data_IF_562554951523
#
_entry.id   IF_562554951523
#
_cell.length_a   1.000
_cell.length_b   1.000
_cell.length_c   1.000
_cell.angle_alpha   90.00
_cell.angle_beta   90.00
_cell.angle_gamma   90.00
#
_symmetry.space_group_name_H-M   'P 1'
#
loop_
_entity.id
_entity.type
_entity.pdbx_description
1 polymer ?
#
# COMPACT_ATOMS: atom_id res chain seq x y z
N UNK A 1 32.21 -46.41 -32.73
CA UNK A 1 33.15 -47.55 -31.64
C UNK A 1 33.02 -45.78 -30.65
N UNK A 2 33.10 -44.44 -31.21
CA UNK A 2 33.47 -43.39 -30.23
C UNK A 2 32.39 -43.43 -29.14
N UNK A 3 31.20 -43.35 -29.41
CA UNK A 3 30.14 -43.13 -28.74
C UNK A 3 30.20 -44.20 -27.49
N UNK A 4 30.32 -45.76 -27.73
CA UNK A 4 31.07 -46.79 -26.70
C UNK A 4 31.89 -46.23 -25.81
N UNK A 5 33.39 -45.48 -26.28
CA UNK A 5 33.88 -44.86 -25.65
C UNK A 5 33.83 -43.84 -24.37
N UNK A 6 33.28 -42.84 -25.27
CA UNK A 6 32.91 -41.84 -24.22
C UNK A 6 31.35 -42.44 -23.55
N UNK A 7 30.92 -42.91 -23.57
CA UNK A 7 30.26 -43.66 -22.27
C UNK A 7 30.41 -44.33 -21.02
N UNK A 8 31.88 -44.96 -21.44
CA UNK A 8 32.65 -46.22 -20.44
C UNK A 8 33.29 -44.87 -19.87
N UNK A 9 33.72 -44.13 -20.50
CA UNK A 9 34.43 -42.92 -20.04
C UNK A 9 34.07 -42.03 -18.83
N UNK A 10 32.47 -41.62 -19.22
CA UNK A 10 31.61 -41.03 -18.62
C UNK A 10 30.87 -42.00 -17.16
N UNK A 11 31.06 -43.37 -17.43
CA UNK A 11 30.79 -43.82 -16.42
C UNK A 11 31.91 -44.27 -15.22
N UNK A 12 33.05 -44.39 -15.74
CA UNK A 12 34.49 -44.68 -15.24
C UNK A 12 34.76 -42.64 -14.29
N UNK A 13 33.95 -41.82 -14.55
CA UNK A 13 34.79 -40.37 -14.24
C UNK A 13 33.34 -39.94 -13.41
N UNK A 14 32.07 -41.16 -13.30
CA UNK A 14 30.84 -40.38 -12.91
C UNK A 14 30.67 -38.94 -11.84
N UNK A 15 31.42 -39.37 -10.46
CA UNK A 15 31.39 -38.20 -9.85
C UNK A 15 31.97 -36.91 -9.87
N UNK A 16 33.17 -37.05 -10.91
CA UNK A 16 33.46 -35.89 -11.51
C UNK A 16 32.37 -35.14 -12.98
N UNK A 17 32.18 -36.06 -13.38
CA UNK A 17 30.50 -35.19 -14.24
C UNK A 17 29.24 -34.77 -13.72
N UNK A 18 29.11 -35.54 -12.98
CA UNK A 18 27.93 -35.40 -11.63
C UNK A 18 28.27 -34.27 -11.52
N UNK A 19 29.31 -33.66 -10.31
CA UNK A 19 29.76 -32.72 -9.91
C UNK A 19 29.66 -31.21 -10.70
N UNK A 20 29.96 -31.67 -12.25
CA UNK A 20 30.50 -30.62 -12.99
C UNK A 20 28.91 -30.09 -13.81
N UNK A 21 27.84 -31.27 -13.82
CA UNK A 21 26.23 -30.96 -14.33
C UNK A 21 26.07 -30.33 -13.27
N UNK A 22 25.91 -30.87 -11.61
CA UNK A 22 25.40 -30.19 -10.53
C UNK A 22 25.43 -28.45 -10.47
N UNK A 23 26.45 -28.18 -10.14
CA UNK A 23 26.85 -27.27 -10.48
C UNK A 23 26.91 -26.30 -11.56
N UNK A 24 26.56 -26.61 -12.71
CA UNK A 24 26.28 -25.98 -13.89
C UNK A 24 24.63 -25.82 -13.86
N UNK A 25 23.72 -26.81 -13.55
CA UNK A 25 21.91 -27.25 -12.91
C UNK A 25 22.31 -26.20 -12.20
N UNK A 26 22.50 -26.10 -10.96
CA UNK A 26 22.54 -24.87 -10.13
C UNK A 26 22.85 -23.33 -10.15
N UNK A 27 23.82 -23.15 -11.19
CA UNK A 27 24.08 -21.60 -11.52
C UNK A 27 22.48 -21.24 -12.54
N UNK A 28 21.79 -22.27 -13.39
CA UNK A 28 21.11 -22.22 -14.21
C UNK A 28 19.77 -21.98 -13.37
N UNK A 29 20.01 -22.91 -12.32
CA UNK A 29 18.34 -22.64 -12.01
C UNK A 29 18.28 -21.11 -10.91
N UNK A 30 19.66 -20.89 -9.90
CA UNK A 30 19.39 -19.82 -9.55
C UNK A 30 19.18 -18.74 -10.44
N UNK A 31 19.81 -19.07 -11.40
CA UNK A 31 19.67 -17.31 -12.87
C UNK A 31 18.22 -17.65 -13.23
N UNK A 32 17.24 -18.88 -13.42
CA UNK A 32 16.27 -18.70 -13.90
C UNK A 32 14.89 -18.35 -13.02
N UNK A 33 15.83 -19.27 -11.94
CA UNK A 33 14.88 -18.25 -10.29
C UNK A 33 14.49 -16.83 -9.97
N UNK A 34 15.25 -16.22 -10.12
CA UNK A 34 15.82 -14.74 -9.77
C UNK A 34 15.19 -14.39 -11.07
N UNK A 35 15.50 -14.48 -12.60
CA UNK A 35 14.43 -13.95 -13.14
C UNK A 35 12.99 -14.30 -13.58
N UNK A 36 12.60 -15.41 -13.36
CA UNK A 36 11.23 -15.77 -13.03
C UNK A 36 10.48 -14.70 -11.90
N UNK A 37 10.98 -14.84 -10.59
CA UNK A 37 10.54 -14.41 -9.64
C UNK A 37 10.24 -12.38 -10.02
N UNK A 38 11.94 -11.69 -10.35
CA UNK A 38 11.68 -10.47 -11.01
C UNK A 38 10.60 -10.34 -12.09
N UNK A 39 9.98 -10.95 -12.93
CA UNK A 39 9.20 -11.10 -13.84
C UNK A 39 7.79 -10.96 -13.11
N UNK A 40 7.57 -11.92 -12.17
CA UNK A 40 6.88 -12.42 -11.48
C UNK A 40 6.28 -10.83 -10.65
N UNK A 41 7.32 -10.67 -10.31
CA UNK A 41 6.56 -9.26 -9.51
C UNK A 41 6.44 -8.15 -9.92
N UNK A 42 7.15 -8.10 -11.25
CA UNK A 42 6.91 -6.79 -12.30
C UNK A 42 5.49 -7.27 -12.82
N UNK A 43 4.61 -8.06 -13.08
CA UNK A 43 3.65 -8.18 -13.54
C UNK A 43 2.33 -8.28 -12.73
N UNK A 44 2.39 -8.48 -11.18
CA UNK A 44 2.21 -8.63 -10.59
C UNK A 44 1.68 -7.45 -9.73
N UNK A 45 2.61 -6.07 -9.88
CA UNK A 45 3.08 -4.96 -9.62
C UNK A 45 2.22 -4.02 -10.24
N UNK A 46 2.36 -4.38 -12.40
CA UNK A 46 1.47 -3.74 -12.94
C UNK A 46 -0.22 -3.62 -13.36
N UNK A 47 -0.14 -5.20 -13.05
CA UNK A 47 -1.63 -5.28 -12.40
C UNK A 47 -2.13 -4.99 -11.57
N UNK A 48 -1.85 -4.39 -10.29
CA UNK A 48 -2.59 -3.88 -9.27
C UNK A 48 -2.34 -2.83 -9.09
N UNK A 49 -1.50 -1.97 -10.18
CA UNK A 49 -1.36 -0.54 -10.24
C UNK A 49 -2.88 0.05 -11.36
N UNK A 50 -2.82 -1.00 -12.52
CA UNK A 50 -4.00 -0.89 -13.01
C UNK A 50 -5.19 -0.78 -12.72
N UNK A 51 -5.27 -2.47 -11.63
CA UNK A 51 -6.71 -2.86 -10.76
C UNK A 51 -7.13 -1.57 -10.14
N UNK A 52 -6.28 -1.06 -9.53
CA UNK A 52 -6.42 0.30 -8.51
C UNK A 52 -5.99 1.45 -8.66
N UNK A 53 -6.21 1.61 -9.89
CA UNK A 53 -6.32 3.33 -11.06
C UNK A 53 -5.19 4.11 -9.92
N UNK A 54 -4.16 3.68 -9.70
CA UNK A 54 -2.99 4.21 -9.15
C UNK A 54 -2.90 5.72 -9.73
N UNK A 55 -2.88 7.09 -8.86
CA UNK A 55 -2.76 8.11 -9.68
C UNK A 55 -1.17 8.11 -10.03
N UNK A 56 -0.81 9.53 -11.11
CA UNK A 56 0.62 9.35 -11.64
C UNK A 56 0.96 10.32 -11.17
N UNK A 57 1.05 11.09 -10.59
CA UNK A 57 1.02 12.77 -9.23
C UNK A 57 0.31 13.26 -8.30
N UNK A 58 1.32 13.47 -7.20
CA UNK A 58 0.66 14.34 -6.15
C UNK A 58 1.21 15.14 -5.92
N UNK A 59 0.36 16.24 -5.36
CA UNK A 59 0.78 17.34 -4.90
C UNK A 59 0.68 17.76 -3.75
N UNK A 60 1.70 18.37 -3.09
CA UNK A 60 1.24 18.76 -1.46
C UNK A 60 1.72 20.08 -1.56
N UNK A 61 0.63 20.72 -0.60
CA UNK A 61 0.61 22.00 -0.28
C UNK A 61 -0.32 22.60 0.78
N UNK A 62 -0.37 23.96 1.61
CA UNK A 62 -1.09 24.23 2.09
C UNK A 62 -1.97 24.53 2.41
N UNK A 63 -2.94 24.23 1.14
CA UNK A 63 -4.20 23.88 0.48
C UNK A 63 -4.67 23.97 -0.63
N UNK A 64 -5.32 23.28 -0.78
CA UNK A 64 -6.11 23.59 -2.11
C UNK A 64 -7.93 23.17 -2.32
N UNK A 65 -8.09 24.68 -2.91
CA UNK A 65 -9.59 24.52 -3.26
C UNK A 65 -10.02 24.10 -4.39
N UNK A 66 -11.59 24.13 -4.26
CA UNK A 66 -12.33 23.05 -5.39
C UNK A 66 -12.18 24.00 -7.06
N UNK A 67 -11.67 25.28 -6.86
CA UNK A 67 -11.82 25.69 -8.13
C UNK A 67 -9.85 25.52 -8.67
N UNK A 68 -8.66 25.21 -8.24
CA UNK A 68 -7.81 24.71 -8.10
C UNK A 68 -7.79 23.40 -8.41
N UNK A 69 -8.70 22.32 -8.04
CA UNK A 69 -9.44 20.90 -8.21
C UNK A 69 -9.65 21.07 -10.20
N UNK A 70 -10.76 21.82 -9.99
CA UNK A 70 -11.40 21.92 -11.22
C UNK A 70 -10.74 22.69 -12.34
N UNK A 71 -9.58 23.48 -12.32
CA UNK A 71 -8.43 23.84 -13.43
C UNK A 71 -7.67 23.30 -13.54
N UNK A 72 -7.54 22.34 -12.81
CA UNK A 72 -6.14 20.91 -13.38
C UNK A 72 -6.97 20.03 -14.06
N UNK A 73 -8.24 19.68 -13.79
CA UNK A 73 -9.11 18.43 -14.40
C UNK A 73 -9.11 19.06 -15.70
N UNK A 74 -9.50 20.09 -16.42
CA UNK A 74 -9.54 20.73 -17.58
C UNK A 74 -8.43 20.72 -18.82
N UNK A 75 -7.10 20.60 -17.96
CA UNK A 75 -5.88 19.99 -18.92
C UNK A 75 -5.94 18.56 -19.40
N UNK A 76 -5.65 18.93 -20.76
CA UNK A 76 -6.16 17.61 -21.90
C UNK A 76 -5.61 16.22 -21.27
N UNK A 77 -4.46 16.31 -20.51
CA UNK A 77 -3.36 15.27 -20.20
C UNK A 77 -4.21 14.21 -18.70
N UNK A 78 -5.45 15.48 -18.25
CA UNK A 78 -5.56 14.89 -16.78
C UNK A 78 -7.10 13.78 -17.32
N UNK A 79 -6.87 12.93 -16.05
CA UNK A 79 -8.34 12.30 -16.20
C UNK A 79 -8.94 12.56 -15.46
N UNK A 80 -8.44 12.53 -14.17
CA UNK A 80 -8.97 12.64 -12.64
C UNK A 80 -8.32 13.82 -11.80
N UNK A 81 -8.63 14.42 -11.09
CA UNK A 81 -8.10 14.99 -9.77
C UNK A 81 -8.92 14.86 -8.23
N UNK A 82 -8.33 14.22 -7.28
CA UNK A 82 -8.89 14.03 -5.84
C UNK A 82 -8.24 14.89 -4.92
N UNK A 83 -8.78 15.22 -4.10
CA UNK A 83 -8.71 16.08 -2.81
C UNK A 83 -8.33 15.91 -1.96
N UNK A 84 -7.44 15.86 -0.84
CA UNK A 84 -7.44 14.87 0.16
C UNK A 84 -6.86 15.60 1.50
N UNK A 85 -7.15 15.70 2.64
CA UNK A 85 -6.27 15.95 3.42
C UNK A 85 -5.34 15.51 4.35
N UNK A 86 -4.60 15.05 4.48
CA UNK A 86 -3.77 14.24 4.61
C UNK A 86 -3.24 14.43 6.78
N UNK A 87 -3.43 13.74 7.67
CA UNK A 87 -2.97 14.72 8.34
C UNK A 87 -2.43 13.31 9.71
N UNK A 88 -1.64 13.98 10.26
CA UNK A 88 -0.95 12.82 11.26
C UNK A 88 -2.20 13.05 12.57
N UNK A 89 -2.55 11.92 12.81
CA UNK A 89 -3.11 11.52 14.40
C UNK A 89 -2.55 10.63 15.31
N UNK A 90 -3.16 10.50 16.58
CA UNK A 90 -2.84 8.97 17.17
C UNK A 90 -3.99 8.18 17.24
N UNK A 91 -3.80 7.11 17.16
CA UNK A 91 -4.90 5.80 17.34
C UNK A 91 -4.81 5.26 18.96
N UNK A 92 -5.32 4.83 19.43
CA UNK A 92 -5.27 4.30 20.75
C UNK A 92 -5.69 2.98 20.97
N UNK A 93 -5.14 1.99 21.15
CA UNK A 93 -4.72 0.53 20.68
C UNK A 93 -4.74 -0.34 22.03
N UNK A 94 -5.07 -1.53 22.39
CA UNK A 94 -5.10 -2.74 22.68
C UNK A 94 -5.08 -1.67 24.45
N UNK A 95 -4.26 -1.58 25.57
CA UNK A 95 -4.41 -1.09 26.62
C UNK A 95 -4.09 0.46 27.12
N UNK A 96 -4.65 1.23 25.95
CA UNK A 96 -4.71 2.70 25.76
C UNK A 96 -2.89 3.00 24.58
N UNK A 97 -2.08 2.10 24.57
CA UNK A 97 -0.71 2.84 24.04
C UNK A 97 -1.60 3.34 22.54
N UNK A 98 -0.35 4.56 22.39
CA UNK A 98 -0.74 5.43 21.43
C UNK A 98 0.07 5.42 20.70
N UNK A 99 -0.64 5.60 19.22
CA UNK A 99 0.37 4.99 17.90
C UNK A 99 0.20 6.11 17.05
N UNK A 100 0.78 6.41 16.36
CA UNK A 100 1.11 7.41 15.18
C UNK A 100 0.39 6.59 13.96
N UNK A 101 -0.73 7.35 13.62
CA UNK A 101 -1.37 7.19 12.36
C UNK A 101 -1.69 7.96 11.64
N UNK A 102 -1.98 8.09 10.12
CA UNK A 102 -1.86 8.82 8.82
C UNK A 102 -3.37 8.64 8.76
N UNK A 103 -4.40 9.72 8.55
CA UNK A 103 -5.66 10.06 8.40
C UNK A 103 -5.80 10.78 7.01
N UNK A 104 -6.55 10.03 6.34
CA UNK A 104 -6.59 10.31 4.76
C UNK A 104 -8.16 10.80 4.68
N UNK A 105 -8.56 11.99 4.72
CA UNK A 105 -10.01 12.39 4.13
C UNK A 105 -10.22 12.70 2.95
N UNK A 106 -11.71 12.22 2.59
CA UNK A 106 -11.80 12.41 1.04
C UNK A 106 -13.19 12.85 0.80
N UNK A 107 -13.32 13.48 -0.01
CA UNK A 107 -14.52 13.76 -0.47
C UNK A 107 -15.25 13.34 -1.48
N UNK A 108 -14.08 12.70 -2.40
CA UNK A 108 -14.45 11.97 -3.52
C UNK A 108 -13.15 11.02 -4.15
N UNK A 109 -13.35 9.48 -4.57
CA UNK A 109 -12.17 8.61 -5.05
C UNK A 109 -12.68 8.40 -6.45
N UNK A 110 -11.81 9.04 -7.54
CA UNK A 110 -11.86 8.93 -8.49
C UNK A 110 -10.32 8.09 -9.09
N UNK A 111 -9.22 8.14 -8.70
CA UNK A 111 -8.05 7.54 -8.89
C UNK A 111 -7.70 6.62 -7.31
N UNK A 112 -6.57 5.74 -7.12
CA UNK A 112 -5.36 5.16 -6.76
C UNK A 112 -6.55 4.79 -5.90
N UNK A 113 -7.77 3.67 -5.87
CA UNK A 113 -8.23 2.95 -5.00
C UNK A 113 -8.06 1.84 -3.95
N UNK A 114 -8.33 1.98 -3.00
CA UNK A 114 -8.09 1.28 -2.07
C UNK A 114 -8.52 -0.32 -2.33
N UNK A 115 -7.36 -1.68 -2.24
CA UNK A 115 -7.68 -2.20 -2.50
C UNK A 115 -8.54 -3.27 -1.38
N UNK A 116 -9.67 -3.94 -1.63
CA UNK A 116 -10.43 -4.34 -0.52
C UNK A 116 -10.13 -5.25 -0.01
N UNK A 117 -9.76 -6.06 1.16
CA UNK A 117 -9.89 -7.10 1.90
C UNK A 117 -10.86 -7.45 2.22
N UNK A 118 -11.69 -6.66 3.15
CA UNK A 118 -12.95 -7.16 4.38
C UNK A 118 -13.34 -5.94 4.59
N UNK A 119 -14.92 -6.58 4.71
CA UNK A 119 -15.68 -5.56 5.03
C UNK A 119 -16.51 -4.45 4.08
N UNK A 120 -17.00 -3.46 4.31
CA UNK A 120 -17.67 -2.88 2.98
C UNK A 120 -16.54 -2.14 2.20
N UNK A 121 -16.75 -1.95 0.80
CA UNK A 121 -16.03 -1.23 0.36
C UNK A 121 -16.02 0.39 0.28
N UNK A 122 -14.57 1.36 0.12
CA UNK A 122 -14.44 2.54 0.60
C UNK A 122 -15.19 3.21 -0.49
N UNK A 123 -16.73 3.50 0.18
CA UNK A 123 -17.31 5.16 -0.57
C UNK A 123 -17.23 6.37 0.19
N UNK A 124 -16.57 7.81 -0.36
CA UNK A 124 -16.29 8.83 0.56
C UNK A 124 -17.10 9.78 0.96
N UNK A 125 -18.72 9.17 1.21
CA UNK A 125 -20.06 9.56 1.47
C UNK A 125 -20.05 8.82 3.02
N UNK A 126 -19.82 7.56 2.77
CA UNK A 126 -20.10 6.61 4.15
C UNK A 126 -19.31 6.75 5.24
N UNK A 127 -20.00 6.89 6.49
CA UNK A 127 -19.50 6.90 7.70
C UNK A 127 -18.23 5.67 8.61
N UNK A 128 -17.30 5.78 9.06
CA UNK A 128 -16.41 5.04 9.77
C UNK A 128 -14.84 5.00 8.89
N UNK A 129 -14.05 3.99 9.53
CA UNK A 129 -12.96 4.09 8.87
C UNK A 129 -12.49 3.29 8.44
N UNK A 130 -12.04 3.38 7.27
CA UNK A 130 -11.10 1.90 6.45
C UNK A 130 -9.44 1.89 6.84
N UNK A 131 -9.57 1.16 7.38
CA UNK A 131 -8.29 0.97 8.17
C UNK A 131 -7.16 -0.31 6.86
N UNK A 132 -5.56 0.19 7.55
CA UNK A 132 -4.58 -0.63 6.55
C UNK A 132 -4.34 -1.99 7.65
N UNK A 133 -4.76 -3.42 6.28
CA UNK A 133 -4.45 -5.00 7.03
C UNK A 133 -3.44 -5.14 7.75
N UNK A 134 -1.95 -4.61 7.57
CA UNK A 134 -0.89 -4.92 8.78
C UNK A 134 -1.23 -4.12 10.25
N UNK A 135 -1.45 -3.09 10.22
CA UNK A 135 -2.26 -2.38 11.53
C UNK A 135 -3.27 -3.42 12.13
N UNK A 136 -4.36 -3.44 11.19
CA UNK A 136 -5.27 -4.19 12.38
C UNK A 136 -5.00 -5.44 12.52
N UNK A 137 -4.32 -6.30 11.77
CA UNK A 137 -4.02 -7.73 11.95
C UNK A 137 -2.75 -7.52 13.32
N UNK A 138 -1.66 -6.67 13.35
CA UNK A 138 -1.00 -6.50 14.59
C UNK A 138 -2.02 -5.97 15.96
N UNK A 139 -2.59 -5.48 15.93
CA UNK A 139 -3.73 -5.52 17.00
C UNK A 139 -4.94 -5.80 17.35
N UNK A 140 -4.80 -6.97 16.76
CA UNK A 140 -6.27 -7.71 16.29
C UNK A 140 -7.48 -7.13 16.60
N UNK A 141 -7.99 -6.36 15.32
CA UNK A 141 -8.80 -5.07 15.25
C UNK A 141 -9.40 -5.65 13.84
N UNK A 142 -10.77 -5.89 14.03
CA UNK A 142 -11.57 -6.33 13.23
C UNK A 142 -13.02 -5.68 12.76
N UNK A 143 -13.71 -5.91 11.31
CA UNK A 143 -14.38 -4.90 10.86
C UNK A 143 -15.43 -5.11 11.98
N UNK A 144 -16.41 -4.12 11.85
CA UNK A 144 -16.94 -3.75 13.23
C UNK A 144 -16.89 -2.98 14.66
N UNK A 145 -15.52 -3.35 15.08
CA UNK A 145 -14.91 -2.76 16.44
C UNK A 145 -15.12 -1.02 15.80
N UNK A 146 -14.83 -0.44 17.43
CA UNK A 146 -14.30 0.78 17.49
C UNK A 146 -12.97 1.51 17.74
N UNK A 147 -12.09 2.11 16.73
CA UNK A 147 -11.19 2.78 16.77
C UNK A 147 -11.63 4.32 17.83
N UNK A 148 -10.59 4.50 18.73
CA UNK A 148 -10.49 5.54 19.08
C UNK A 148 -9.39 6.53 18.61
N UNK A 149 -9.06 7.78 18.03
CA UNK A 149 -8.48 8.65 17.04
C UNK A 149 -8.23 9.94 18.24
N UNK A 150 -7.07 10.57 18.21
CA UNK A 150 -6.56 12.09 18.52
C UNK A 150 -6.52 12.61 17.79
N UNK A 151 -6.95 13.98 17.41
CA UNK A 151 -6.46 14.90 16.37
C UNK A 151 -6.17 16.14 16.91
N UNK A 152 -5.22 16.51 17.22
CA UNK A 152 -4.58 18.52 17.81
C UNK A 152 -5.69 18.27 19.20
N UNK A 153 -5.26 17.03 20.06
CA UNK A 153 -5.72 16.91 21.60
C UNK A 153 -7.88 16.78 21.65
N UNK A 154 -7.87 16.57 20.50
CA UNK A 154 -9.43 16.28 20.80
C UNK A 154 -9.68 14.21 20.29
N UNK A 155 -10.09 14.11 21.31
CA UNK A 155 -10.88 12.62 20.64
C UNK A 155 -11.93 12.05 19.97
N UNK A 156 -12.29 11.36 19.11
CA UNK A 156 -13.62 10.84 18.38
C UNK A 156 -13.22 9.37 17.82
N UNK A 157 -14.34 8.66 18.08
CA UNK A 157 -14.24 6.93 17.80
C UNK A 157 -14.90 7.04 16.39
N UNK A 158 -14.08 5.88 15.99
CA UNK A 158 -14.60 5.81 14.37
C UNK A 158 -14.99 3.93 14.13
N UNK A 159 -16.26 3.92 13.40
CA UNK A 159 -16.04 2.32 13.30
C UNK A 159 -15.49 1.65 12.64
N UNK A 160 -14.75 1.12 12.78
CA UNK A 160 -13.96 -0.10 11.78
C UNK A 160 -14.91 -0.42 10.73
N UNK A 161 -15.23 -0.33 9.22
CA UNK A 161 -15.89 -0.42 8.23
C UNK A 161 -15.40 -1.24 7.17
N UNK A 162 -14.00 -0.93 6.63
CA UNK A 162 -13.13 -2.16 6.12
C UNK A 162 -11.92 -2.20 6.48
N UNK A 163 -10.92 -3.65 6.34
CA UNK A 163 -9.79 -3.58 6.03
C UNK A 163 -9.34 -3.43 4.83
N UNK A 164 -8.42 -2.58 4.37
CA UNK A 164 -7.51 -2.34 3.21
C UNK A 164 -6.01 -2.62 2.38
N UNK A 165 -5.64 -2.32 1.76
CA UNK A 165 -4.41 -2.12 1.14
C UNK A 165 -4.31 -1.06 0.25
N UNK A 166 -4.03 0.31 0.38
CA UNK A 166 -3.92 0.82 -0.50
C UNK A 166 -2.48 1.53 -1.16
N UNK A 167 -2.74 1.36 -2.82
CA UNK A 167 -1.52 1.61 -3.17
C UNK A 167 -0.40 2.57 -3.34
N UNK A 168 -0.99 3.98 -2.86
CA UNK A 168 0.28 4.56 -2.16
C UNK A 168 0.76 4.34 -1.12
N UNK A 169 0.80 3.58 -0.24
CA UNK A 169 0.89 3.00 0.90
C UNK A 169 1.91 1.71 0.85
N UNK A 170 1.93 0.90 -0.61
CA UNK A 170 2.78 -0.23 -0.20
C UNK A 170 3.71 -0.23 0.59
N UNK A 171 4.77 0.54 0.42
CA UNK A 171 6.06 0.68 1.12
C UNK A 171 6.29 2.33 1.79
N UNK A 172 5.65 2.37 3.18
CA UNK A 172 6.06 3.59 3.97
C UNK A 172 6.77 3.24 5.00
N UNK A 173 7.55 4.42 5.83
CA UNK A 173 8.76 4.28 6.66
C UNK A 173 8.10 5.31 7.43
N UNK A 174 8.34 4.82 8.91
CA UNK A 174 7.90 5.97 9.97
C UNK A 174 8.82 7.29 10.10
N UNK A 175 10.07 7.21 9.78
CA UNK A 175 11.20 8.00 9.45
C UNK A 175 12.17 7.72 8.39
N UNK A 176 12.76 8.72 7.90
CA UNK A 176 14.05 8.27 6.74
C UNK A 176 15.38 7.52 7.43
N UNK A 177 15.07 7.67 8.57
CA UNK A 177 16.54 6.76 8.91
C UNK A 177 15.89 5.19 8.94
N UNK A 178 15.24 4.83 9.56
CA UNK A 178 14.40 3.29 9.54
C UNK A 178 14.62 2.56 7.78
N UNK A 179 15.49 1.37 7.95
CA UNK A 179 15.51 0.79 6.86
C UNK A 179 14.51 -0.38 6.85
N UNK A 180 13.57 -0.60 7.56
CA UNK A 180 12.60 -1.62 7.10
C UNK A 180 11.60 -0.66 7.53
N UNK A 181 9.86 -1.53 7.27
CA UNK A 181 8.97 -0.77 7.76
C UNK A 181 8.73 -1.70 8.84
N UNK A 182 8.05 -0.35 10.02
CA UNK A 182 7.44 -0.81 11.60
C UNK A 182 6.35 -1.24 11.38
N UNK A 183 5.86 -2.41 10.99
CA UNK A 183 4.49 -3.05 10.68
C UNK A 183 3.99 -2.84 12.10
N UNK A 184 2.63 -2.25 11.87
CA UNK A 184 2.17 -2.18 13.48
C UNK A 184 2.49 -1.31 14.34
N UNK A 185 3.38 -0.72 14.24
CA UNK A 185 3.70 0.96 14.88
C UNK A 185 3.00 1.77 14.06
N UNK A 186 3.01 1.95 13.32
CA UNK A 186 2.41 3.03 12.60
C UNK A 186 1.53 2.65 11.12
N UNK A 187 0.28 3.21 11.24
CA UNK A 187 -1.07 2.55 10.49
C UNK A 187 -1.57 3.88 9.97
N UNK A 188 -2.01 3.43 8.62
CA UNK A 188 -3.43 4.78 7.76
C UNK A 188 -4.48 4.09 8.11
N UNK A 189 -5.67 5.44 7.93
CA UNK A 189 -6.67 5.38 7.34
C UNK A 189 -7.33 6.15 7.15
N UNK A 190 -8.68 5.45 6.22
CA UNK A 190 -9.34 6.34 5.30
C UNK A 190 -10.73 6.66 5.56
N UNK A 191 -11.02 8.05 5.62
CA UNK A 191 -12.48 8.71 6.40
C UNK A 191 -13.23 9.38 5.34
N UNK A 192 -14.32 9.56 5.03
CA UNK A 192 -14.92 10.54 4.81
C UNK A 192 -14.52 12.00 5.09
N UNK A 193 -14.63 13.08 4.31
CA UNK A 193 -14.28 14.42 4.81
C UNK A 193 -15.59 14.62 5.51
N UNK A 194 -16.81 14.47 5.62
CA UNK A 194 -17.64 14.86 6.48
C UNK A 194 -17.44 14.32 7.94
N UNK A 195 -17.00 13.22 7.83
CA UNK A 195 -16.37 12.93 9.62
C UNK A 195 -15.37 13.57 10.11
N UNK A 196 -14.69 14.88 9.37
CA UNK A 196 -13.26 15.54 9.84
C UNK A 196 -13.79 16.39 11.52
N UNK A 197 -12.87 15.85 12.04
CA UNK A 197 -13.76 16.09 13.86
C UNK A 197 -13.79 17.26 14.44
N UNK A 198 -12.92 18.47 13.64
CA UNK A 198 -12.68 20.10 13.64
C UNK A 198 -13.79 20.87 12.99
N UNK A 199 -14.29 22.02 13.94
CA UNK A 199 -15.10 22.81 13.36
C UNK A 199 -14.73 24.18 12.29
N UNK A 200 -13.35 24.09 12.39
CA UNK A 200 -12.83 25.56 11.54
C UNK A 200 -13.01 24.59 9.97
N UNK A 201 -13.64 23.41 9.88
CA UNK A 201 -13.31 23.16 8.38
C UNK A 201 -12.13 22.23 7.94
N UNK A 202 -12.12 22.00 6.74
CA UNK A 202 -11.13 20.46 6.26
C UNK A 202 -10.28 21.06 6.00
N UNK A 203 -8.90 20.63 5.59
CA UNK A 203 -8.16 21.58 4.96
C UNK A 203 -7.48 20.50 4.01
N UNK A 204 -7.62 20.51 2.46
CA UNK A 204 -7.19 19.25 1.44
C UNK A 204 -5.81 20.09 1.44
N UNK A 205 -4.85 19.44 1.91
CA UNK A 205 -3.12 19.43 1.66
C UNK A 205 -2.73 18.72 0.02
N UNK A 206 -3.32 17.98 -0.56
CA UNK A 206 -3.08 16.71 -0.84
C UNK A 206 -3.91 17.25 -2.35
N UNK A 207 -3.28 17.09 -3.62
CA UNK A 207 -3.84 16.54 -5.05
C UNK A 207 -3.51 15.47 -5.29
N UNK A 208 -4.54 14.33 -5.37
CA UNK A 208 -3.52 13.67 -6.35
C UNK A 208 -4.47 13.55 -8.02
N UNK A 209 -3.50 13.66 -8.95
CA UNK A 209 -4.14 13.27 -10.29
C UNK A 209 -3.76 11.70 -10.78
N UNK A 210 -4.82 11.77 -11.75
CA UNK A 210 -4.32 10.58 -12.43
C UNK A 210 -4.56 11.19 -14.13
#
# INVERSE_FOLDING_TARGET
MLRRKLFRDLWQNRTQFLSIFLMAFLGLFVFAGIDAESNGIGLSTDYYYEETHLADNWVVGAGFSSEEQKAIEKLEQVESVDRKAVLSAKAKVGNGEELDMELNFLESINSSFPYWIEGEEFMADTEGIWLEELFAKEWELEVGDYLTLEYEGREFTEQIKGIIIHPEYIFYMLNSDSMMPSYGQYGYGFLSAEEFPMQEGIVYNRLVIK
#
